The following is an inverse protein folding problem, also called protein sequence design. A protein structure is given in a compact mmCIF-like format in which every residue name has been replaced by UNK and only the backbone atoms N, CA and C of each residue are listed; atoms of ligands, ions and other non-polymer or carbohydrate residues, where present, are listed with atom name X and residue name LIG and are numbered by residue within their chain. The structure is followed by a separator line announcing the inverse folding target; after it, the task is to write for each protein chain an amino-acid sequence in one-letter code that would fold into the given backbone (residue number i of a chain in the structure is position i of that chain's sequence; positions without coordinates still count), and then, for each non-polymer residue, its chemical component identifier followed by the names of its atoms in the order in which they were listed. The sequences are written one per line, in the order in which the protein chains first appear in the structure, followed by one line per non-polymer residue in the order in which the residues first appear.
data_IF_492935525134
#
_entry.id   IF_492935525134
#
_cell.length_a   1.000
_cell.length_b   1.000
_cell.length_c   1.000
_cell.angle_alpha   90.00
_cell.angle_beta   90.00
_cell.angle_gamma   90.00
#
_symmetry.space_group_name_H-M   'P 1'
#
loop_
_entity.id
_entity.type
_entity.pdbx_description
1 polymer ?
#
# COMPACT_ATOMS: atom_id res chain seq x y z
N UNK A 1 -10.37 18.33 6.43
CA UNK A 1 -10.69 17.95 4.70
C UNK A 1 -9.56 17.21 4.92
N UNK A 2 -9.07 15.64 3.81
CA UNK A 2 -7.84 15.68 3.96
C UNK A 2 -7.81 16.06 2.60
N UNK A 3 -6.24 16.33 2.07
CA UNK A 3 -6.04 16.90 0.85
C UNK A 3 -6.37 16.03 -0.66
N UNK A 4 -5.56 14.95 -0.02
CA UNK A 4 -5.72 13.39 -0.62
C UNK A 4 -6.06 12.19 0.16
N UNK A 5 -6.72 11.30 -0.15
CA UNK A 5 -6.92 10.13 0.29
C UNK A 5 -6.94 9.06 -0.39
N UNK A 6 -6.53 7.93 0.04
CA UNK A 6 -6.07 6.60 -0.57
C UNK A 6 -6.72 5.39 -0.03
N UNK A 7 -7.49 5.23 -0.65
CA UNK A 7 -8.13 3.57 -0.45
C UNK A 7 -7.68 2.06 -0.75
N UNK A 8 -7.81 1.07 -0.55
CA UNK A 8 -7.22 0.02 -0.62
C UNK A 8 -8.37 -1.39 -0.77
N UNK A 9 -8.30 -2.11 -1.59
CA UNK A 9 -9.34 -3.36 -1.25
C UNK A 9 -10.30 -2.80 -1.86
N UNK A 10 -10.47 -2.23 -2.57
CA UNK A 10 -12.05 -1.54 -2.94
C UNK A 10 -12.95 -2.52 -3.32
N UNK A 11 -12.40 -3.29 -3.71
CA UNK A 11 -13.26 -4.85 -4.47
C UNK A 11 -14.21 -4.37 -5.99
N UNK A 12 -14.15 -3.19 -6.53
CA UNK A 12 -14.62 -2.55 -7.04
C UNK A 12 -14.67 -2.73 -8.98
N UNK A 13 -15.30 -2.68 -9.60
CA UNK A 13 -15.44 -2.39 -10.71
C UNK A 13 -15.43 -0.76 -11.47
N UNK A 14 -14.93 -0.57 -12.81
CA UNK A 14 -15.17 0.83 -13.40
C UNK A 14 -16.92 1.04 -13.29
N UNK A 15 -17.60 1.82 -13.18
CA UNK A 15 -18.90 2.52 -13.14
C UNK A 15 -20.09 1.34 -12.06
N UNK A 16 -19.37 0.77 -10.94
CA UNK A 16 -20.34 0.31 -10.35
C UNK A 16 -20.68 1.13 -9.34
N UNK A 17 -20.15 2.09 -8.58
CA UNK A 17 -20.59 3.18 -7.83
C UNK A 17 -20.11 4.30 -7.91
N UNK A 18 -21.03 5.38 -7.81
CA UNK A 18 -20.65 6.78 -8.11
C UNK A 18 -20.54 7.42 -6.61
N UNK A 19 -19.27 7.87 -6.66
CA UNK A 19 -18.97 8.65 -5.54
C UNK A 19 -19.35 10.19 -5.47
N UNK A 20 -20.16 11.08 -5.12
CA UNK A 20 -20.43 12.25 -5.08
C UNK A 20 -19.13 12.89 -4.07
N UNK A 21 -17.95 13.19 -4.54
CA UNK A 21 -17.16 13.85 -3.59
C UNK A 21 -16.98 15.60 -4.25
N UNK A 22 -17.99 16.39 -3.68
CA UNK A 22 -17.42 17.57 -4.34
C UNK A 22 -16.00 18.75 -3.70
N UNK A 23 -15.31 18.51 -5.27
CA UNK A 23 -14.26 18.75 -5.42
C UNK A 23 -13.17 18.05 -4.92
N UNK A 24 -12.99 16.61 -5.39
CA UNK A 24 -12.17 15.65 -5.02
C UNK A 24 -12.35 15.40 -6.86
N UNK A 25 -11.13 14.80 -7.74
CA UNK A 25 -10.98 14.32 -8.30
C UNK A 25 -10.88 12.72 -7.82
N UNK A 26 -11.33 11.65 -8.97
CA UNK A 26 -11.16 10.21 -8.56
C UNK A 26 -10.23 9.39 -9.64
N UNK A 27 -9.57 8.30 -9.07
CA UNK A 27 -8.63 7.90 -9.72
C UNK A 27 -8.91 6.03 -9.24
N UNK A 28 -9.09 5.54 -10.04
CA UNK A 28 -9.47 3.88 -9.35
C UNK A 28 -8.52 3.03 -10.59
N UNK A 29 -8.00 2.31 -9.80
CA UNK A 29 -7.45 0.62 -10.35
C UNK A 29 -8.55 0.07 -9.99
N UNK A 30 -9.10 -1.07 -11.01
CA UNK A 30 -9.53 -2.37 -10.47
C UNK A 30 -9.17 -3.57 -10.91
N UNK A 31 -8.82 -4.46 -10.12
CA UNK A 31 -8.38 -5.46 -10.65
C UNK A 31 -9.24 -6.22 -11.73
N UNK A 32 -8.56 -7.59 -12.67
CA UNK A 32 -9.16 -7.61 -14.07
C UNK A 32 -10.45 -8.56 -13.34
N UNK A 33 -10.12 -9.82 -12.24
CA UNK A 33 -10.98 -10.41 -11.63
C UNK A 33 -11.89 -9.71 -10.47
N UNK A 34 -13.42 -9.26 -10.97
CA UNK A 34 -14.39 -8.99 -9.89
C UNK A 34 -14.40 -9.39 -8.47
N UNK A 35 -14.80 -8.10 -8.14
CA UNK A 35 -15.19 -8.26 -6.50
C UNK A 35 -13.58 -8.98 -5.97
N UNK A 36 -12.25 -8.72 -6.37
CA UNK A 36 -10.86 -8.84 -5.92
C UNK A 36 -9.86 -7.24 -5.75
N UNK A 37 -9.43 -7.10 -4.95
CA UNK A 37 -8.34 -6.03 -4.82
C UNK A 37 -8.75 -4.46 -5.04
N UNK A 38 -7.75 -4.20 -5.69
CA UNK A 38 -8.21 -2.82 -6.44
C UNK A 38 -7.96 -1.61 -5.16
N UNK A 39 -7.73 -0.32 -5.76
CA UNK A 39 -7.20 0.43 -5.48
C UNK A 39 -7.98 2.18 -5.93
N UNK A 40 -7.93 3.05 -4.75
CA UNK A 40 -8.45 4.47 -5.33
C UNK A 40 -7.51 5.50 -4.71
N UNK A 41 -7.67 6.64 -5.30
CA UNK A 41 -6.83 8.25 -4.98
C UNK A 41 -8.56 8.67 -4.89
N UNK A 42 -8.34 9.75 -3.94
CA UNK A 42 -8.99 10.88 -4.39
C UNK A 42 -8.17 12.01 -3.95
N UNK A 43 -8.39 13.24 -4.81
CA UNK A 43 -7.05 14.71 -4.58
C UNK A 43 -8.01 15.91 -4.99
N UNK A 44 -7.61 16.62 -3.80
CA UNK A 44 -8.20 18.07 -4.33
C UNK A 44 -7.65 18.85 -5.15
N UNK A 45 -6.27 18.73 -5.19
CA UNK A 45 -5.41 19.18 -6.45
C UNK A 45 -5.16 18.03 -7.43
N UNK A 46 -5.37 18.27 -8.45
CA UNK A 46 -4.69 17.84 -9.91
C UNK A 46 -3.45 17.36 -9.77
N UNK A 47 -3.23 16.33 -10.07
CA UNK A 47 -2.06 15.60 -10.15
C UNK A 47 -1.41 15.79 -12.16
N UNK A 48 -0.16 16.25 -12.56
CA UNK A 48 0.53 16.20 -13.51
C UNK A 48 -0.16 14.95 -14.43
N UNK A 49 0.28 14.12 -13.75
CA UNK A 49 0.14 12.32 -14.37
C UNK A 49 -0.34 11.46 -12.96
N UNK A 50 -1.07 10.63 -14.03
CA UNK A 50 -1.50 9.29 -12.74
C UNK A 50 -1.34 8.42 -13.97
N UNK A 51 -0.37 7.05 -13.45
CA UNK A 51 0.02 5.91 -13.66
C UNK A 51 -0.83 4.94 -13.10
N UNK A 52 -1.11 3.78 -13.42
CA UNK A 52 -1.70 2.36 -12.72
C UNK A 52 -0.71 1.08 -12.84
N UNK A 53 -0.15 0.52 -12.08
CA UNK A 53 0.41 -0.58 -11.89
C UNK A 53 1.67 -0.32 -11.70
N UNK A 54 2.76 -0.61 -11.83
CA UNK A 54 4.17 -1.11 -11.58
C UNK A 54 4.87 -1.22 -13.50
N UNK A 55 4.12 -1.03 -14.03
CA UNK A 55 4.66 -1.08 -15.65
C UNK A 55 5.05 -2.69 -15.77
N UNK A 56 4.59 -3.75 -15.00
CA UNK A 56 4.43 -5.30 -15.47
C UNK A 56 3.73 -5.88 -15.54
N UNK A 57 3.44 -6.48 -16.98
CA UNK A 57 2.09 -6.77 -17.03
C UNK A 57 1.56 -7.78 -16.31
N UNK A 58 2.45 -8.89 -15.42
CA UNK A 58 2.17 -9.98 -14.27
C UNK A 58 1.66 -9.49 -13.07
N UNK A 59 2.03 -8.38 -12.74
CA UNK A 59 2.31 -7.80 -11.63
C UNK A 59 1.01 -6.73 -11.81
N UNK A 60 0.38 -6.03 -12.60
CA UNK A 60 -0.62 -5.38 -12.70
C UNK A 60 -2.08 -5.33 -13.60
N UNK A 61 -2.12 -6.84 -12.80
CA UNK A 61 -3.67 -7.22 -13.30
C UNK A 61 -5.16 -7.25 -11.99
N UNK A 62 -3.91 -6.37 -10.64
CA UNK A 62 -4.43 -6.85 -9.49
C UNK A 62 -4.89 -5.60 -9.20
N UNK A 63 -4.78 -4.82 -9.55
CA UNK A 63 -5.51 -3.11 -10.04
C UNK A 63 -4.72 -2.61 -8.49
N UNK A 64 -3.42 -3.22 -7.90
CA UNK A 64 -2.69 -2.70 -6.64
C UNK A 64 -1.94 -1.65 -6.35
N UNK A 65 -1.79 -0.94 -7.35
CA UNK A 65 -0.82 0.48 -7.70
C UNK A 65 -1.12 1.74 -8.38
N UNK A 66 -1.48 3.00 -7.65
CA UNK A 66 -1.85 4.18 -8.33
C UNK A 66 -0.80 5.30 -7.47
N UNK A 67 -0.08 5.35 -9.00
CA UNK A 67 0.35 6.42 -8.78
C UNK A 67 0.56 8.04 -9.01
N UNK A 68 -0.21 9.37 -9.09
CA UNK A 68 0.11 10.17 -9.00
C UNK A 68 1.27 11.27 -8.59
N UNK A 69 1.29 11.69 -9.88
CA UNK A 69 2.77 12.72 -9.69
C UNK A 69 1.91 14.29 -9.59
N UNK A 70 2.66 14.77 -8.48
CA UNK A 70 2.52 16.16 -8.48
C UNK A 70 3.62 16.89 -9.04
N UNK A 71 3.95 18.46 -8.69
CA UNK A 71 4.74 19.13 -9.05
C UNK A 71 6.42 18.77 -8.50
N UNK A 72 6.49 18.28 -6.78
CA UNK A 72 7.20 18.14 -5.91
C UNK A 72 7.07 17.13 -5.63
N UNK A 73 6.65 15.87 -5.84
CA UNK A 73 6.75 14.60 -5.26
C UNK A 73 5.82 13.59 -6.60
N UNK A 74 6.19 12.36 -6.04
CA UNK A 74 4.80 11.64 -6.34
C UNK A 74 4.50 10.71 -4.99
N UNK A 75 3.02 10.67 -5.25
CA UNK A 75 2.38 9.78 -3.83
C UNK A 75 1.76 8.71 -4.91
N UNK A 76 2.14 7.42 -4.13
CA UNK A 76 2.49 5.76 -4.73
C UNK A 76 0.80 5.54 -3.33
N UNK A 77 0.08 5.05 -3.83
CA UNK A 77 -1.40 4.10 -3.36
C UNK A 77 -0.95 2.99 -3.64
N UNK A 78 -0.48 2.08 -3.22
CA UNK A 78 -0.02 0.76 -2.46
C UNK A 78 -0.96 -0.62 -1.57
N UNK A 79 -1.54 -1.58 -2.58
CA UNK A 79 -2.62 -2.53 -1.76
C UNK A 79 -0.68 -3.51 -2.41
N UNK A 80 -0.15 -4.11 -1.27
CA UNK A 80 0.80 -4.91 -1.10
C UNK A 80 0.01 -6.27 -1.80
N UNK A 81 0.03 -7.36 -2.39
CA UNK A 81 -0.19 -8.84 -2.00
C UNK A 81 0.12 -9.41 -0.80
N UNK A 82 -1.25 -10.24 -0.58
CA UNK A 82 -1.36 -10.84 1.13
C UNK A 82 -0.89 -12.34 0.45
N UNK A 83 0.15 -12.77 1.71
CA UNK A 83 0.66 -14.44 1.30
C UNK A 83 -0.19 -15.37 1.28
N UNK A 84 -1.49 -14.62 1.78
CA UNK A 84 -2.86 -15.85 2.32
C UNK A 84 -2.30 -16.95 3.26
N UNK A 85 -3.55 -17.42 3.12
CA UNK A 85 -3.64 -18.76 4.23
C UNK A 85 -2.72 -19.68 4.20
N UNK A 86 -1.71 -20.22 4.84
CA UNK A 86 -0.92 -21.58 4.32
C UNK A 86 0.27 -20.97 3.17
N UNK A 87 0.66 -19.47 3.59
CA UNK A 87 1.65 -18.84 2.42
C UNK A 87 1.69 -19.30 1.25
N UNK A 88 0.01 -19.77 0.55
CA UNK A 88 -0.06 -20.23 -0.57
C UNK A 88 0.98 -18.80 -1.90
N UNK A 89 0.72 -17.62 -1.78
CA UNK A 89 1.21 -16.21 -2.24
C UNK A 89 2.56 -15.75 -1.86
N UNK A 90 2.83 -16.49 -0.86
CA UNK A 90 4.64 -15.85 -0.37
C UNK A 90 5.27 -15.59 -1.43
N UNK A 91 6.02 -16.65 -2.53
CA UNK A 91 6.80 -16.73 -3.40
C UNK A 91 6.35 -15.66 -4.25
N UNK A 92 5.55 -15.47 -4.98
CA UNK A 92 5.00 -14.09 -5.72
C UNK A 92 4.76 -13.29 -4.89
N UNK A 93 4.52 -12.94 -3.83
CA UNK A 93 5.06 -11.84 -2.91
C UNK A 93 6.10 -11.37 -2.77
N UNK A 94 6.92 -11.95 -2.93
CA UNK A 94 8.49 -11.35 -2.55
C UNK A 94 9.07 -11.16 -3.79
N UNK A 95 8.71 -11.92 -5.23
CA UNK A 95 9.02 -11.53 -6.72
C UNK A 95 8.62 -10.00 -6.53
N UNK A 96 7.22 -9.80 -6.00
CA UNK A 96 6.25 -8.63 -6.22
C UNK A 96 7.00 -7.33 -5.64
N UNK A 97 7.36 -7.72 -4.52
CA UNK A 97 7.77 -6.74 -3.40
C UNK A 97 9.07 -6.43 -3.81
N UNK A 98 9.99 -6.86 -4.87
CA UNK A 98 11.19 -6.74 -5.60
C UNK A 98 11.16 -5.73 -6.68
N UNK A 99 10.17 -6.38 -7.21
CA UNK A 99 10.05 -5.46 -8.60
C UNK A 99 8.96 -3.92 -8.33
N UNK A 100 8.05 -3.84 -7.11
CA UNK A 100 7.70 -2.74 -6.24
C UNK A 100 8.70 -1.77 -6.03
N UNK A 101 10.27 -2.46 -4.85
CA UNK A 101 11.24 -1.62 -4.67
C UNK A 101 11.80 -0.86 -6.03
N UNK A 102 12.01 -1.50 -6.48
CA UNK A 102 12.94 -1.06 -8.01
C UNK A 102 11.90 -0.28 -8.84
N UNK A 103 10.41 -0.06 -8.27
CA UNK A 103 9.59 0.89 -9.16
C UNK A 103 9.78 1.78 -8.18
N UNK A 104 9.53 2.23 -7.25
CA UNK A 104 9.82 2.98 -6.34
C UNK A 104 11.01 3.91 -6.22
N UNK A 105 12.20 3.04 -6.43
CA UNK A 105 13.23 3.96 -6.71
C UNK A 105 13.50 4.51 -8.06
N UNK A 106 12.59 4.08 -8.87
CA UNK A 106 13.26 4.85 -10.36
C UNK A 106 12.41 6.15 -10.05
N UNK A 107 11.22 6.36 -9.42
CA UNK A 107 10.33 7.33 -9.40
C UNK A 107 11.29 8.52 -8.24
N UNK A 108 11.69 7.73 -7.26
CA UNK A 108 12.77 8.44 -6.07
C UNK A 108 14.27 9.18 -7.40
N UNK A 109 14.57 9.16 -7.91
CA UNK A 109 15.42 9.50 -8.87
C UNK A 109 15.42 10.92 -9.57
N UNK A 110 13.77 11.26 -9.32
CA UNK A 110 13.41 12.00 -10.18
C UNK A 110 12.75 13.70 -9.22
N UNK A 111 11.73 12.86 -8.16
CA UNK A 111 11.08 13.65 -7.55
C UNK A 111 11.00 12.59 -5.86
N UNK A 112 11.08 13.33 -4.78
CA UNK A 112 10.25 12.24 -3.23
C UNK A 112 9.34 11.58 -3.54
N UNK A 113 8.91 10.42 -3.17
CA UNK A 113 8.19 9.40 -3.05
C UNK A 113 7.61 9.51 -2.06
N UNK A 114 6.23 9.72 -1.83
CA UNK A 114 5.21 9.28 -0.69
C UNK A 114 4.25 8.00 -0.83
N UNK A 115 4.72 6.80 -0.42
CA UNK A 115 4.57 5.59 -0.11
C UNK A 115 3.01 5.67 0.73
N UNK A 116 2.20 5.34 0.85
CA UNK A 116 1.22 4.82 1.23
C UNK A 116 0.03 3.77 0.80
N UNK A 117 -0.47 3.17 1.73
CA UNK A 117 -1.60 1.93 1.73
C UNK A 117 -1.58 1.03 2.52
N UNK A 118 -1.90 -0.20 2.19
CA UNK A 118 -1.67 -1.34 3.22
C UNK A 118 -0.54 -2.16 2.43
N UNK A 119 0.40 -2.11 3.42
CA UNK A 119 1.31 -2.69 2.77
C UNK A 119 1.72 -4.69 3.65
N UNK A 120 0.58 -4.75 3.85
CA UNK A 120 0.38 -6.59 4.72
C UNK A 120 1.63 -6.98 5.22
N UNK A 121 1.91 -6.14 5.81
CA UNK A 121 3.58 -6.22 7.15
C UNK A 121 3.55 -5.69 8.08
N UNK A 122 3.30 -6.53 9.21
CA UNK A 122 4.04 -6.04 10.39
C UNK A 122 5.57 -5.65 10.02
N UNK A 123 6.26 -5.10 10.82
CA UNK A 123 7.96 -4.83 10.16
C UNK A 123 8.33 -5.57 11.54
N UNK A 124 8.30 -5.16 12.45
CA UNK A 124 8.73 -5.46 14.20
C UNK A 124 7.98 -5.92 15.38
N UNK A 125 8.45 -6.56 15.86
CA UNK A 125 6.96 -7.07 17.12
C UNK A 125 6.39 -6.02 17.48
N UNK A 126 6.93 -4.58 18.16
CA UNK A 126 5.97 -3.75 18.65
C UNK A 126 5.12 -3.36 17.75
N UNK A 127 5.06 -3.90 16.53
CA UNK A 127 3.93 -3.38 15.40
C UNK A 127 2.52 -4.05 15.64
N UNK A 128 2.44 -5.47 16.28
CA UNK A 128 1.77 -6.01 16.49
C UNK A 128 1.42 -6.21 18.17
N UNK A 129 0.30 -6.28 18.35
CA UNK A 129 -0.77 -6.61 19.77
C UNK A 129 0.32 -7.80 20.34
N UNK A 130 -0.28 -8.99 19.53
CA UNK A 130 -0.07 -10.41 20.00
C UNK A 130 1.03 -10.87 18.71
N UNK A 131 2.44 -10.73 18.87
CA UNK A 131 3.95 -10.82 17.76
C UNK A 131 3.97 -12.05 18.02
N UNK A 132 4.15 -13.11 19.04
CA UNK A 132 4.43 -14.47 19.37
C UNK A 132 3.12 -15.35 18.73
N UNK A 133 2.21 -15.40 18.86
CA UNK A 133 0.99 -16.62 18.21
C UNK A 133 1.43 -16.08 16.67
N UNK A 134 1.55 -14.95 16.23
CA UNK A 134 1.50 -14.18 14.53
C UNK A 134 2.92 -15.04 13.68
N UNK A 135 3.78 -15.16 14.99
CA UNK A 135 5.47 -15.24 13.62
C UNK A 135 4.87 -16.11 12.85
N UNK A 136 5.22 -16.37 11.35
CA UNK A 136 5.32 -16.68 10.85
C UNK A 136 3.88 -17.02 9.86
N UNK A 137 3.30 -16.66 10.25
CA UNK A 137 1.78 -16.28 9.49
C UNK A 137 1.37 -15.03 8.64
N UNK A 138 0.91 -15.25 7.54
CA UNK A 138 0.79 -14.04 6.15
C UNK A 138 0.80 -12.97 7.12
N UNK A 139 1.99 -11.90 6.71
CA UNK A 139 1.95 -10.58 7.27
C UNK A 139 2.68 -10.41 8.40
N UNK A 140 3.22 -11.38 8.56
CA UNK A 140 4.29 -11.83 9.81
C UNK A 140 4.99 -12.51 9.96
N UNK A 141 5.50 -13.12 8.41
CA UNK A 141 6.67 -13.89 8.43
C UNK A 141 8.29 -13.35 8.40
N UNK A 142 9.43 -14.06 8.48
CA UNK A 142 10.19 -13.44 8.38
C UNK A 142 10.93 -12.80 6.86
N UNK A 143 9.81 -13.38 5.78
CA UNK A 143 10.40 -12.93 4.61
C UNK A 143 9.89 -11.69 3.90
N UNK A 144 8.63 -11.42 4.82
CA UNK A 144 7.90 -10.19 4.45
C UNK A 144 8.66 -8.99 4.97
N UNK A 145 8.75 -9.20 6.88
CA UNK A 145 9.75 -8.54 7.23
C UNK A 145 11.17 -7.76 6.50
N UNK A 146 11.30 -9.21 5.88
CA UNK A 146 13.11 -8.97 5.21
C UNK A 146 12.65 -7.76 4.17
N UNK A 147 11.38 -7.97 3.30
CA UNK A 147 11.53 -6.85 2.28
C UNK A 147 11.16 -5.54 2.48
N UNK A 148 10.24 -5.55 3.83
CA UNK A 148 10.33 -4.37 4.22
C UNK A 148 11.28 -3.72 4.61
N UNK A 149 12.25 -4.51 5.43
CA UNK A 149 13.52 -4.32 5.90
C UNK A 149 14.62 -3.60 4.77
N UNK A 150 14.32 -4.47 3.29
CA UNK A 150 14.86 -3.88 2.18
C UNK A 150 14.53 -2.61 1.66
N UNK A 151 13.20 -2.47 1.79
CA UNK A 151 12.28 -1.23 1.23
C UNK A 151 13.10 0.37 2.42
N UNK A 152 13.27 -0.32 3.47
CA UNK A 152 13.69 1.31 4.30
C UNK A 152 15.35 1.39 4.20
N UNK A 153 15.60 0.27 4.44
CA UNK A 153 17.61 0.79 3.75
C UNK A 153 17.27 0.63 2.16
N UNK A 154 16.80 1.04 1.32
CA UNK A 154 16.87 1.62 0.01
C UNK A 154 16.80 3.27 0.41
N UNK A 155 16.59 3.43 1.24
CA UNK A 155 16.27 5.23 1.38
C UNK A 155 15.03 5.70 1.82
N UNK A 156 14.15 4.62 2.13
CA UNK A 156 12.64 5.02 2.62
C UNK A 156 12.52 4.88 4.32
N UNK A 157 11.67 6.08 4.94
CA UNK A 157 11.15 5.89 6.08
C UNK A 157 9.92 5.74 6.55
N UNK A 158 10.05 4.60 7.61
CA UNK A 158 8.63 4.86 7.66
C UNK A 158 8.24 5.57 8.91
N UNK A 159 7.58 6.73 8.11
CA UNK A 159 6.94 7.71 9.24
C UNK A 159 6.62 7.87 10.70
N UNK A 160 5.64 7.05 11.04
CA UNK A 160 5.30 6.46 11.94
C UNK A 160 6.08 6.08 12.86
N UNK A 161 6.99 5.31 12.58
CA UNK A 161 7.77 4.58 13.49
C UNK A 161 9.27 5.72 13.99
N UNK A 162 9.26 6.39 13.06
CA UNK A 162 10.57 7.37 13.05
C UNK A 162 9.38 8.70 14.32
N UNK A 163 8.37 8.87 14.01
CA UNK A 163 7.77 10.06 14.68
C UNK A 163 7.07 9.27 16.27
N UNK A 164 7.54 7.70 16.55
CA UNK A 164 6.78 6.94 17.27
C UNK A 164 7.65 5.98 17.97
N UNK A 165 8.76 5.87 17.82
CA UNK A 165 9.87 4.71 17.78
C UNK A 165 9.38 3.38 18.66
N UNK A 166 8.81 4.19 20.33
CA UNK A 166 8.59 3.23 21.15
C UNK A 166 6.82 2.77 21.48
N UNK A 167 6.33 3.59 20.44
CA UNK A 167 4.53 3.28 20.23
C UNK A 167 3.55 1.83 19.94
N UNK A 168 3.54 0.56 21.14
CA UNK A 168 3.25 -0.10 20.65
C UNK A 168 1.53 -0.18 19.94
N UNK A 169 1.67 -0.95 19.33
CA UNK A 169 0.33 -0.96 18.46
C UNK A 169 0.44 -0.14 17.48
N UNK A 170 1.12 -0.23 15.91
CA UNK A 170 1.29 0.22 14.82
C UNK A 170 -0.05 0.81 14.04
N UNK A 171 -0.03 1.24 12.96
CA UNK A 171 -1.10 1.20 12.08
C UNK A 171 -1.99 -0.04 11.59
N UNK A 172 -1.52 -1.30 11.87
CA UNK A 172 -2.30 -2.09 11.75
C UNK A 172 -3.74 -2.23 13.44
N UNK A 173 -3.12 -1.39 14.19
CA UNK A 173 -4.26 -2.07 15.25
C UNK A 173 -5.64 -0.90 14.80
N UNK A 174 -5.12 -0.09 13.94
CA UNK A 174 -6.57 1.45 13.77
C UNK A 174 -7.84 0.54 13.00
N UNK A 175 -7.46 -0.56 12.65
CA UNK A 175 -8.99 -1.28 12.17
C UNK A 175 -9.80 -2.01 13.43
N UNK A 176 -9.22 -1.91 15.25
CA UNK A 176 -10.09 -2.26 15.96
C UNK A 176 -10.66 -1.21 17.20
N UNK A 177 -9.80 0.00 16.76
CA UNK A 177 -10.55 0.95 17.48
C UNK A 177 -11.94 1.51 16.95
N UNK A 178 -11.88 2.30 15.29
CA UNK A 178 -12.94 2.21 14.23
C UNK A 178 -14.44 1.68 14.76
N UNK A 179 -14.19 0.74 15.14
CA UNK A 179 -15.40 -0.59 15.44
C UNK A 179 -15.88 -0.39 17.06
N UNK A 180 -15.62 0.12 17.59
CA UNK A 180 -16.02 0.77 19.33
C UNK A 180 -16.74 2.63 19.34
N UNK A 181 -16.42 3.24 18.58
CA UNK A 181 -17.43 4.35 18.46
C UNK A 181 -18.77 4.53 17.94
#
# INVERSE_FOLDING_TARGET
KADIFCLQETKLQAGQVELDLPGYLQFWNSAKKKGYSGTAVFTRTAPLEVTYGIGLPEHDTEGRVITCEFPGFFLVNCYTPNAQRGLSRLEYRMVWEDAFRAFLLSLDRSKPVILCGDLNVAHQEIDLKNPKPNRGNAGFTDEERGKMTSLLSAGFTDTFRWLYPDRTGGTADTKSEAKRS
#
